data_IF_874441002646
#
_entry.id   IF_874441002646
#
_cell.length_a   1.000
_cell.length_b   1.000
_cell.length_c   1.000
_cell.angle_alpha   90.00
_cell.angle_beta   90.00
_cell.angle_gamma   90.00
#
_symmetry.space_group_name_H-M   'P 1'
#
loop_
_entity.id
_entity.type
_entity.pdbx_description
1 polymer ?
#
# COMPACT_ATOMS: atom_id res chain seq x y z
N UNK A 1 17.60 -2.90 10.47
CA UNK A 1 16.57 -2.89 10.55
C UNK A 1 15.85 -4.32 10.98
N UNK A 2 14.57 -4.18 12.04
CA UNK A 2 13.86 -5.07 12.32
C UNK A 2 12.58 -5.51 11.85
N UNK A 3 11.90 -4.77 11.15
CA UNK A 3 10.28 -5.11 10.68
C UNK A 3 10.39 -4.81 9.15
N UNK A 4 9.83 -5.45 8.46
CA UNK A 4 9.32 -4.75 6.89
C UNK A 4 8.32 -4.88 6.99
N UNK A 5 7.60 -3.85 6.31
CA UNK A 5 5.93 -3.18 6.17
C UNK A 5 5.49 -3.49 5.00
N UNK A 6 4.73 -3.86 4.25
CA UNK A 6 4.43 -3.74 2.65
C UNK A 6 2.90 -2.52 3.04
N UNK A 7 2.87 -1.95 1.76
CA UNK A 7 2.04 -0.85 1.99
C UNK A 7 1.02 -1.12 0.36
N UNK A 8 0.05 -1.53 0.71
CA UNK A 8 -1.23 -1.69 0.12
C UNK A 8 -1.91 -0.85 0.15
N UNK A 9 -2.71 -0.70 -1.39
CA UNK A 9 -3.50 0.62 -1.17
C UNK A 9 -4.77 -0.09 -1.18
N UNK A 10 -5.96 0.40 -0.28
CA UNK A 10 -7.11 -0.37 -0.82
C UNK A 10 -8.20 0.22 -1.68
N UNK A 11 -9.61 0.15 -2.05
CA UNK A 11 -10.45 0.02 -2.70
C UNK A 11 -10.64 1.96 -2.75
N UNK A 12 -10.44 2.32 -1.58
CA UNK A 12 -10.43 3.80 -1.45
C UNK A 12 -9.17 4.57 -1.50
N UNK A 13 -8.13 3.81 -1.89
CA UNK A 13 -7.05 5.23 -2.09
C UNK A 13 -5.99 5.05 -1.10
N UNK A 14 -6.72 4.10 0.02
CA UNK A 14 -5.37 4.35 1.51
C UNK A 14 -4.92 3.29 1.28
N UNK A 15 -3.77 4.20 2.15
CA UNK A 15 -2.35 3.13 2.99
C UNK A 15 -2.94 1.95 3.76
N UNK A 16 -3.27 0.79 3.55
CA UNK A 16 -3.51 -0.13 4.54
C UNK A 16 -1.71 -0.78 4.65
N UNK A 17 -1.23 -1.63 5.49
CA UNK A 17 -0.45 -2.49 5.67
C UNK A 17 -0.02 -3.85 6.18
N UNK A 18 0.55 -4.77 6.09
CA UNK A 18 1.02 -5.75 6.62
C UNK A 18 2.35 -6.10 7.10
N UNK A 19 2.82 -6.29 8.40
CA UNK A 19 4.10 -6.00 8.61
C UNK A 19 4.64 -7.76 9.18
N UNK A 20 5.70 -7.75 8.54
CA UNK A 20 6.50 -8.87 9.28
C UNK A 20 7.81 -8.62 9.78
N UNK A 21 8.12 -9.70 10.71
CA UNK A 21 9.76 -9.26 11.13
C UNK A 21 10.48 -9.59 10.38
N UNK A 22 11.61 -8.59 10.11
CA UNK A 22 12.58 -8.98 8.96
C UNK A 22 13.14 -10.21 9.17
N UNK A 23 13.21 -10.90 9.79
CA UNK A 23 13.76 -12.40 10.09
C UNK A 23 13.05 -13.52 8.69
N UNK A 24 11.46 -12.86 9.05
CA UNK A 24 10.81 -13.59 7.61
C UNK A 24 11.06 -13.32 6.18
N UNK A 25 11.32 -11.97 5.93
CA UNK A 25 11.51 -11.30 4.92
C UNK A 25 12.79 -12.29 4.21
N UNK A 26 12.53 -13.17 3.40
CA UNK A 26 13.45 -14.23 2.75
C UNK A 26 13.38 -13.59 1.35
N UNK A 27 13.95 -14.77 0.46
CA UNK A 27 14.73 -14.60 -0.64
C UNK A 27 13.00 -14.86 -1.55
N UNK A 28 11.74 -16.10 -0.53
CA UNK A 28 10.88 -16.72 -1.19
C UNK A 28 10.05 -15.49 -0.85
N UNK A 29 9.85 -15.00 0.14
CA UNK A 29 8.66 -13.41 0.01
C UNK A 29 9.23 -12.42 -0.97
N UNK A 30 10.12 -12.66 -1.17
CA UNK A 30 10.50 -11.53 -2.31
C UNK A 30 9.75 -12.23 -3.53
N UNK A 31 10.02 -13.38 -3.94
CA UNK A 31 9.42 -14.41 -5.11
C UNK A 31 8.12 -14.47 -5.00
N UNK A 32 7.83 -15.14 -3.99
CA UNK A 32 6.32 -15.53 -4.41
C UNK A 32 5.16 -14.96 -2.89
N UNK A 33 5.53 -13.69 -2.83
CA UNK A 33 5.05 -12.78 -2.19
C UNK A 33 4.52 -13.50 -0.71
N UNK A 34 3.34 -12.42 -0.32
CA UNK A 34 2.51 -12.83 1.16
C UNK A 34 1.32 -12.68 1.06
N UNK A 35 0.84 -13.44 1.46
CA UNK A 35 -0.72 -14.04 1.42
C UNK A 35 -1.52 -12.62 2.33
N UNK A 36 -2.20 -12.18 1.34
CA UNK A 36 -3.56 -11.24 2.49
C UNK A 36 -5.11 -11.46 1.99
N UNK A 37 -5.93 -11.07 2.73
CA UNK A 37 -7.38 -10.91 2.80
C UNK A 37 -7.36 -9.89 1.84
N UNK A 38 -8.18 -9.69 0.97
CA UNK A 38 -7.98 -8.81 0.12
C UNK A 38 -9.53 -8.24 0.03
N UNK A 39 -10.61 -8.78 1.34
CA UNK A 39 -12.00 -8.46 1.29
C UNK A 39 -11.73 -7.18 2.21
N UNK A 40 -10.68 -7.52 2.92
CA UNK A 40 -10.38 -6.14 3.81
C UNK A 40 -9.59 -4.69 3.52
N UNK A 41 -9.44 -4.67 2.15
CA UNK A 41 -9.30 -3.94 1.11
C UNK A 41 -10.10 -3.68 0.01
N UNK A 42 -11.33 -4.52 0.19
CA UNK A 42 -12.62 -4.10 -0.75
C UNK A 42 -12.42 -4.67 -2.16
N UNK A 43 -11.46 -5.58 -2.41
CA UNK A 43 -10.77 -6.26 -3.53
C UNK A 43 -11.88 -7.56 -3.58
N UNK A 44 -12.66 -8.22 -2.84
CA UNK A 44 -12.90 -9.31 -2.65
C UNK A 44 -14.14 -9.73 -1.98
N UNK A 45 -15.15 -10.25 -2.40
CA UNK A 45 -16.10 -10.88 -0.81
C UNK A 45 -14.92 -12.09 -0.40
N UNK A 46 -15.28 -12.15 1.17
CA UNK A 46 -14.96 -13.58 1.63
C UNK A 46 -14.24 -14.76 1.53
N UNK A 47 -15.25 -15.03 0.79
CA UNK A 47 -14.84 -16.36 0.48
C UNK A 47 -14.64 -16.57 -0.51
N UNK A 48 -13.67 -16.00 -1.53
CA UNK A 48 -12.32 -15.13 -2.61
C UNK A 48 -11.64 -14.32 -2.72
N UNK A 49 -11.34 -13.89 -1.60
CA UNK A 49 -10.49 -12.96 -1.03
C UNK A 49 -9.11 -13.10 -0.61
N UNK A 50 -8.65 -14.68 -0.25
CA UNK A 50 -7.35 -14.82 -0.42
C UNK A 50 -6.58 -14.78 -1.89
N UNK A 51 -5.55 -13.70 -1.57
CA UNK A 51 -4.66 -12.76 -2.91
C UNK A 51 -3.09 -13.27 -2.20
N UNK A 52 -2.32 -12.45 -3.14
CA UNK A 52 -0.81 -12.81 -2.58
C UNK A 52 -0.26 -11.19 -3.19
N UNK A 53 0.81 -10.79 -2.52
CA UNK A 53 1.08 -9.02 -2.33
C UNK A 53 2.68 -9.57 -2.91
N UNK A 54 3.12 -9.46 -4.07
CA UNK A 54 4.83 -9.31 -4.73
C UNK A 54 5.13 -7.70 -4.54
N UNK A 55 6.16 -7.59 -3.47
CA UNK A 55 6.74 -7.04 -3.03
C UNK A 55 7.59 -6.56 -4.31
N UNK A 56 8.05 -4.76 -3.97
CA UNK A 56 8.57 -4.10 -5.14
C UNK A 56 10.22 -3.83 -4.23
N UNK A 57 10.85 -4.64 -4.62
CA UNK A 57 12.15 -3.81 -4.05
C UNK A 57 12.63 -2.23 -4.50
N UNK A 58 12.61 -1.69 -5.70
CA UNK A 58 12.83 -0.69 -6.02
C UNK A 58 11.51 0.63 -5.55
N UNK A 59 10.90 0.31 -4.87
CA UNK A 59 9.89 1.13 -3.97
C UNK A 59 10.68 1.09 -2.45
N UNK A 60 11.61 0.16 -2.18
CA UNK A 60 11.90 0.07 -0.35
C UNK A 60 12.80 0.98 -0.37
N UNK A 61 12.13 1.81 1.21
CA UNK A 61 12.61 3.22 2.01
C UNK A 61 12.75 2.70 3.50
N UNK A 62 13.55 3.00 4.23
CA UNK A 62 13.21 3.70 5.19
C UNK A 62 12.65 4.32 6.02
N UNK A 63 11.40 3.78 6.35
CA UNK A 63 10.21 4.53 6.91
C UNK A 63 10.97 5.69 8.46
N UNK A 64 10.90 6.76 8.24
CA UNK A 64 10.99 7.48 8.81
C UNK A 64 9.82 7.58 10.48
N UNK A 65 9.06 7.38 10.44
CA UNK A 65 7.80 7.14 10.76
C UNK A 65 7.83 6.38 11.87
N UNK A 66 8.49 5.20 11.77
CA UNK A 66 8.39 4.44 12.63
C UNK A 66 9.43 4.23 13.92
N UNK A 67 9.36 4.35 14.86
CA UNK A 67 10.36 4.10 16.62
C UNK A 67 10.98 2.77 16.36
N UNK A 68 10.61 1.99 15.80
CA UNK A 68 11.67 0.76 15.31
C UNK A 68 11.98 0.77 14.15
N UNK A 69 13.05 0.60 13.86
CA UNK A 69 13.82 0.54 12.32
C UNK A 69 12.78 -0.96 11.40
N UNK A 70 12.08 0.44 10.55
CA UNK A 70 11.39 -0.72 9.39
C UNK A 70 11.83 -0.38 8.02
N UNK A 71 11.62 -0.97 7.62
CA UNK A 71 12.01 -1.02 5.72
C UNK A 71 10.23 -1.54 4.91
N UNK A 72 10.04 0.09 4.97
CA UNK A 72 8.27 0.09 3.93
C UNK A 72 8.85 -0.46 2.58
N UNK A 73 7.60 -1.19 2.07
CA UNK A 73 7.90 -1.00 0.30
C UNK A 73 6.42 -0.72 -0.17
N UNK A 74 6.31 -0.54 -1.38
CA UNK A 74 4.79 -0.97 -2.02
C UNK A 74 5.06 -2.85 -2.80
N UNK A 75 4.19 -2.98 -3.34
CA UNK A 75 4.03 -3.67 -4.67
C UNK A 75 2.57 -4.03 -5.34
N UNK A 76 2.79 -5.41 -5.88
CA UNK A 76 1.49 -5.79 -6.97
C UNK A 76 0.62 -7.14 -6.00
N UNK A 77 -0.59 -6.49 -6.09
CA UNK A 77 -1.51 -6.88 -5.26
C UNK A 77 -1.53 -8.03 -6.52
N UNK A 78 -1.91 -9.77 -6.48
CA UNK A 78 -2.34 -10.64 -7.47
C UNK A 78 -3.48 -12.03 -7.12
N UNK A 79 -3.85 -12.00 -7.83
CA UNK A 79 -5.12 -13.08 -7.72
C UNK A 79 -4.54 -14.84 -7.54
N UNK A 80 -4.72 -15.29 -7.09
CA UNK A 80 -3.81 -16.65 -6.74
C UNK A 80 -4.26 -17.28 -7.94
N UNK A 81 -3.84 -18.09 -9.03
CA UNK A 81 -4.45 -18.56 -10.20
C UNK A 81 -3.52 -19.94 -10.49
N UNK A 82 -4.06 -20.83 -11.34
CA UNK A 82 -3.13 -21.99 -11.71
C UNK A 82 -3.05 -21.99 -12.98
N UNK A 83 -2.16 -22.01 -13.71
CA UNK A 83 -0.95 -22.39 -13.18
C UNK A 83 0.50 -20.70 -12.48
N UNK A 84 -0.43 -20.12 -12.86
CA UNK A 84 0.02 -18.81 -13.12
C UNK A 84 -0.64 -17.49 -12.22
N UNK A 85 -0.55 -17.09 -11.33
CA UNK A 85 -0.73 -15.81 -10.71
C UNK A 85 -0.61 -14.42 -11.66
N UNK A 86 -2.15 -14.15 -11.31
CA UNK A 86 -2.54 -13.14 -12.62
C UNK A 86 -2.32 -11.73 -11.93
N UNK A 87 -2.03 -10.32 -12.22
CA UNK A 87 -2.54 -9.28 -11.54
C UNK A 87 -4.13 -9.16 -11.52
N UNK A 88 -3.97 -8.46 -10.25
CA UNK A 88 -5.37 -7.84 -10.01
C UNK A 88 -5.71 -6.73 -10.70
N UNK A 89 -6.77 -6.81 -11.34
CA UNK A 89 -6.81 -5.84 -12.45
C UNK A 89 -7.40 -4.30 -11.77
N UNK A 90 -8.31 -4.77 -10.60
CA UNK A 90 -8.79 -3.10 -10.08
C UNK A 90 -7.37 -2.35 -8.93
N UNK A 91 -6.46 -3.21 -8.78
CA UNK A 91 -5.16 -3.09 -8.13
C UNK A 91 -4.50 -1.36 -8.73
N UNK A 92 -4.29 -0.12 -8.19
CA UNK A 92 -3.71 1.14 -8.79
C UNK A 92 -2.60 0.69 -9.31
N UNK A 93 -2.01 -0.03 -8.99
CA UNK A 93 -0.44 0.19 -9.53
C UNK A 93 -0.56 -1.07 -10.57
N UNK A 94 -1.54 -2.31 -10.98
CA UNK A 94 -1.89 -2.90 -11.96
C UNK A 94 -2.33 -2.10 -12.77
N UNK A 95 -3.28 -1.20 -12.18
CA UNK A 95 -4.18 -0.46 -13.57
C UNK A 95 -3.26 0.50 -14.41
N UNK A 96 -2.23 1.25 -13.65
CA UNK A 96 -1.16 2.38 -14.02
C UNK A 96 -0.07 1.50 -15.03
N UNK A 97 0.37 0.17 -14.19
CA UNK A 97 1.15 -0.50 -15.11
C UNK A 97 0.88 -1.07 -16.82
N UNK A 98 -0.57 -1.30 -16.82
CA UNK A 98 -1.66 -1.76 -17.77
C UNK A 98 -1.66 -0.25 -18.56
N UNK A 99 -2.03 0.95 -17.99
CA UNK A 99 -1.67 1.74 -18.70
C UNK A 99 -0.45 2.48 -19.34
N UNK A 100 0.54 2.47 -19.07
CA UNK A 100 1.82 1.90 -19.47
C UNK A 100 2.28 1.63 -20.91
N UNK A 101 1.93 0.09 -20.18
CA UNK A 101 2.24 -0.61 -21.63
C UNK A 101 1.14 -0.62 -22.44
N UNK A 102 -0.28 -0.20 -22.29
CA UNK A 102 -0.64 0.33 -23.35
C UNK A 102 -0.36 1.86 -24.23
N UNK A 103 -0.20 2.85 -23.43
CA UNK A 103 0.89 3.35 -24.16
C UNK A 103 1.70 3.35 -25.18
N UNK A 104 2.94 2.54 -24.74
CA UNK A 104 3.99 2.05 -25.61
C UNK A 104 3.51 1.39 -26.36
N UNK A 105 2.84 0.55 -26.36
CA UNK A 105 2.31 -0.86 -27.20
C UNK A 105 1.37 0.14 -28.38
N UNK A 106 0.73 1.19 -28.19
CA UNK A 106 0.34 1.94 -29.42
C UNK A 106 1.12 3.15 -30.11
N UNK A 107 2.68 3.32 -29.24
CA UNK A 107 3.37 4.36 -30.38
C UNK A 107 3.17 5.28 -29.58
N UNK A 108 1.90 6.01 -29.09
CA UNK A 108 2.17 7.41 -28.81
C UNK A 108 3.01 7.99 -27.54
N UNK A 109 3.43 7.13 -26.88
CA UNK A 109 4.93 7.67 -26.15
C UNK A 109 5.34 6.52 -25.53
N UNK A 110 6.63 6.45 -24.78
CA UNK A 110 7.57 6.16 -24.17
C UNK A 110 7.69 6.10 -22.31
N UNK A 111 7.27 7.27 -22.39
CA UNK A 111 7.49 7.94 -20.64
C UNK A 111 5.83 8.89 -20.67
N UNK A 112 6.14 8.98 -19.37
CA UNK A 112 5.02 9.65 -18.44
C UNK A 112 5.15 10.63 -17.54
N UNK A 113 5.16 11.76 -17.49
CA UNK A 113 5.91 12.70 -16.30
C UNK A 113 4.74 12.98 -15.19
N UNK A 114 4.71 12.99 -14.77
CA UNK A 114 3.44 12.89 -13.19
C UNK A 114 4.14 14.30 -12.12
N UNK A 115 3.12 15.19 -12.32
CA UNK A 115 3.68 16.16 -10.91
C UNK A 115 2.59 15.83 -9.80
N UNK A 116 2.38 15.30 -8.85
CA UNK A 116 1.39 15.36 -7.97
C UNK A 116 1.50 16.72 -6.75
N UNK A 117 0.48 16.71 -6.77
CA UNK A 117 0.38 17.87 -5.75
C UNK A 117 0.18 17.39 -4.17
N UNK A 118 0.56 17.75 -2.97
CA UNK A 118 0.47 17.33 -1.95
C UNK A 118 -0.28 18.17 -1.16
N UNK A 119 -1.24 17.73 -0.74
CA UNK A 119 -2.39 19.10 0.59
C UNK A 119 -2.57 18.07 1.98
N UNK A 120 -1.73 18.97 2.74
CA UNK A 120 -1.70 18.26 4.41
C UNK A 120 -1.90 19.86 4.74
N UNK A 121 -2.14 19.17 6.20
CA UNK A 121 -2.27 20.03 7.89
C UNK A 121 -1.43 20.10 8.53
N UNK A 122 -0.68 21.29 9.06
CA UNK A 122 0.21 20.85 10.29
C UNK A 122 -0.51 21.56 11.17
N UNK A 123 -0.63 20.86 12.52
CA UNK A 123 -1.12 21.02 13.87
C UNK A 123 0.36 21.11 14.21
N UNK A 124 -0.19 21.95 15.57
CA UNK A 124 1.16 22.36 16.98
C UNK A 124 0.06 21.34 17.87
N UNK A 125 -1.17 21.18 17.89
CA UNK A 125 -1.85 20.01 19.22
C UNK A 125 -2.72 19.57 18.43
N UNK A 126 -3.06 17.66 18.61
CA UNK A 126 -4.24 17.12 18.18
C UNK A 126 -4.49 16.63 19.50
N UNK A 127 -5.69 16.30 20.44
CA UNK A 127 -6.48 16.21 21.25
C UNK A 127 -7.63 15.22 20.78
N UNK A 128 -7.56 14.40 21.73
CA UNK A 128 -9.17 13.50 21.12
C UNK A 128 -9.39 12.62 22.61
N UNK A 129 -10.53 12.88 22.96
CA UNK A 129 -11.27 11.81 24.00
C UNK A 129 -12.48 10.87 23.73
N UNK A 130 -12.08 9.81 24.09
CA UNK A 130 -13.07 8.81 23.68
C UNK A 130 -13.41 8.15 24.99
N UNK A 131 -14.90 8.45 25.51
CA UNK A 131 -15.52 7.58 26.77
C UNK A 131 -16.80 7.06 26.28
N UNK A 132 -17.76 6.55 27.52
CA UNK A 132 -18.61 6.23 27.34
C UNK A 132 -19.22 6.96 27.70
N UNK A 133 -19.13 8.34 27.57
CA UNK A 133 -20.14 9.80 27.82
C UNK A 133 -19.53 11.06 27.17
N UNK A 134 -18.53 10.73 26.41
CA UNK A 134 -18.17 11.24 25.57
C UNK A 134 -17.32 10.96 24.27
N UNK A 135 -17.33 11.89 23.16
CA UNK A 135 -16.60 11.68 21.69
C UNK A 135 -16.42 13.20 21.39
N UNK A 136 -14.84 13.72 21.68
CA UNK A 136 -14.31 14.69 21.16
C UNK A 136 -13.19 14.81 20.48
N UNK A 137 -12.49 15.69 19.74
CA UNK A 137 -11.93 16.05 19.04
C UNK A 137 -11.33 17.47 19.25
N UNK A 138 -10.24 18.19 19.41
CA UNK A 138 -9.60 19.08 18.91
C UNK A 138 -8.18 19.17 18.15
N UNK A 139 -8.36 20.54 17.82
CA UNK A 139 -6.91 20.70 16.59
C UNK A 139 -6.77 22.21 17.11
N UNK A 140 -5.16 22.46 17.19
CA UNK A 140 -4.89 23.62 17.49
C UNK A 140 -3.73 24.15 16.77
N UNK A 141 -3.86 25.44 15.51
CA UNK A 141 -2.50 25.65 14.78
C UNK A 141 -2.24 27.40 15.01
N UNK A 142 -1.43 27.89 14.78
CA UNK A 142 -0.70 28.99 14.86
C UNK A 142 -1.48 30.06 13.50
N UNK A 143 -1.94 29.35 12.31
CA UNK A 143 -2.68 29.76 11.65
C UNK A 143 -4.14 30.01 12.06
N UNK A 144 -4.80 29.31 12.98
CA UNK A 144 -5.96 29.00 13.11
C UNK A 144 -6.99 30.38 13.58
#
# INVERSE_FOLDING_TARGET
IKMVDFKIVDINGQFRHVTIPASQFTEDTMKNGIGFDASNYGYAVVEKSDMVFIPDPDTALIDPFCDIPTLSMTGNAMIIDYPKNRPLPQYPRNIIRAAVDYMKASGVADTMKILPEFEFYLFDRVGWNVSGREVSATVDAKQS
#
